data_IF_396516759193
#
_entry.id   IF_396516759193
#
_cell.length_a   1.000
_cell.length_b   1.000
_cell.length_c   1.000
_cell.angle_alpha   90.00
_cell.angle_beta   90.00
_cell.angle_gamma   90.00
#
_symmetry.space_group_name_H-M   'P 1'
#
loop_
_entity.id
_entity.type
_entity.pdbx_description
1 polymer ?
#
# COMPACT_ATOMS: atom_id res chain seq x y z
N UNK A 1 -32.88 -18.95 5.09
CA UNK A 1 -32.14 -19.08 3.95
C UNK A 1 -32.26 -17.39 2.84
N UNK A 2 -30.91 -16.97 2.94
CA UNK A 2 -30.67 -15.84 2.23
C UNK A 2 -29.28 -16.28 1.59
N UNK A 3 -29.68 -16.38 0.22
CA UNK A 3 -28.80 -16.40 -0.49
C UNK A 3 -28.28 -14.83 -0.92
N UNK A 4 -27.20 -14.93 -0.23
CA UNK A 4 -26.55 -13.44 -0.52
C UNK A 4 -25.76 -13.74 -2.59
N UNK A 5 -26.59 -12.93 -3.36
CA UNK A 5 -25.94 -13.14 -5.27
C UNK A 5 -24.89 -12.17 -4.92
N UNK A 6 -23.68 -12.74 -4.52
CA UNK A 6 -22.71 -11.75 -4.87
C UNK A 6 -22.52 -12.00 -5.95
N UNK A 7 -22.13 -10.58 -6.65
CA UNK A 7 -22.00 -10.25 -8.39
C UNK A 7 -20.77 -10.49 -8.60
N UNK A 8 -20.27 -11.44 -8.83
CA UNK A 8 -19.03 -11.80 -9.39
C UNK A 8 -18.84 -11.04 -10.42
N UNK A 9 -18.16 -9.52 -10.55
CA UNK A 9 -17.31 -9.07 -11.92
C UNK A 9 -16.35 -10.07 -11.81
N UNK A 10 -16.39 -9.88 -13.22
CA UNK A 10 -15.26 -10.58 -13.72
C UNK A 10 -14.36 -9.36 -13.63
N UNK A 11 -13.47 -9.88 -12.82
CA UNK A 11 -12.08 -8.91 -12.71
C UNK A 11 -10.94 -8.93 -14.28
N UNK A 12 -11.51 -9.76 -15.36
CA UNK A 12 -10.53 -10.21 -16.71
C UNK A 12 -11.78 -8.98 -17.59
N UNK A 13 -12.73 -8.50 -17.25
CA UNK A 13 -13.72 -8.22 -18.09
C UNK A 13 -13.21 -6.57 -19.29
N UNK A 14 -13.43 -6.82 -20.25
CA UNK A 14 -12.46 -5.83 -21.28
C UNK A 14 -10.67 -6.17 -21.68
N UNK A 15 -10.01 -7.12 -20.59
CA UNK A 15 -8.83 -7.49 -21.13
C UNK A 15 -8.63 -8.12 -22.45
N UNK A 16 -7.82 -7.99 -23.00
CA UNK A 16 -7.62 -8.78 -24.36
C UNK A 16 -6.77 -10.18 -24.29
N UNK A 17 -7.08 -11.31 -24.00
CA UNK A 17 -7.15 -13.06 -23.55
C UNK A 17 -5.40 -12.68 -24.35
N UNK A 18 -4.76 -14.02 -23.68
CA UNK A 18 -3.72 -14.77 -24.03
C UNK A 18 -2.80 -15.54 -23.04
N UNK A 19 -1.85 -15.78 -23.31
CA UNK A 19 -1.27 -17.16 -22.67
C UNK A 19 -1.56 -16.58 -21.20
N UNK A 20 -1.56 -15.25 -20.12
CA UNK A 20 -1.39 -14.89 -19.62
C UNK A 20 -2.33 -15.00 -18.88
N UNK A 21 -3.97 -15.75 -19.41
CA UNK A 21 -5.24 -15.79 -18.42
C UNK A 21 -4.93 -17.81 -18.19
N UNK A 22 -3.97 -18.02 -19.01
CA UNK A 22 -3.88 -19.60 -18.58
C UNK A 22 -1.77 -19.65 -17.66
N UNK A 23 -1.75 -18.55 -17.88
CA UNK A 23 -0.22 -18.85 -16.71
C UNK A 23 0.48 -17.55 -16.08
N UNK A 24 0.99 -17.61 -15.07
CA UNK A 24 1.52 -16.39 -14.71
C UNK A 24 2.54 -15.31 -15.71
N UNK A 25 1.92 -14.54 -16.16
CA UNK A 25 2.89 -14.19 -17.51
C UNK A 25 2.42 -12.35 -17.26
N UNK A 26 2.82 -11.75 -16.71
CA UNK A 26 2.37 -10.40 -16.24
C UNK A 26 2.99 -9.21 -16.91
N UNK A 27 4.34 -10.00 -17.79
CA UNK A 27 4.35 -9.39 -19.21
C UNK A 27 3.33 -9.02 -20.29
N UNK A 28 3.03 -10.36 -20.83
CA UNK A 28 2.22 -10.27 -21.73
C UNK A 28 0.77 -9.52 -21.51
N UNK A 29 0.26 -9.53 -20.09
CA UNK A 29 -0.78 -8.57 -19.91
C UNK A 29 -0.51 -7.47 -20.06
N UNK A 30 0.50 -6.80 -19.60
CA UNK A 30 1.01 -5.54 -19.82
C UNK A 30 1.03 -5.09 -21.54
N UNK A 31 1.76 -5.62 -22.08
CA UNK A 31 1.64 -5.59 -23.26
C UNK A 31 0.83 -5.73 -24.58
N UNK A 32 -0.25 -6.80 -24.07
CA UNK A 32 -1.86 -6.58 -24.68
C UNK A 32 -2.24 -5.47 -24.35
N UNK A 33 -2.54 -5.13 -22.80
CA UNK A 33 -3.67 -4.36 -22.29
C UNK A 33 -2.96 -2.47 -22.04
N UNK A 34 -2.26 -2.44 -21.97
CA UNK A 34 -1.41 -1.15 -21.74
C UNK A 34 -1.84 0.11 -23.14
N UNK A 35 -2.26 0.99 -22.61
CA UNK A 35 -2.23 2.38 -23.95
C UNK A 35 -1.46 3.06 -23.54
N UNK A 36 -0.49 2.97 -24.57
CA UNK A 36 0.70 4.00 -24.56
C UNK A 36 0.14 5.61 -24.23
N UNK A 37 0.51 6.48 -23.72
CA UNK A 37 0.46 7.99 -23.50
C UNK A 37 1.24 8.56 -23.64
N UNK A 38 1.28 9.59 -24.91
CA UNK A 38 2.25 10.18 -25.41
C UNK A 38 1.86 12.38 -25.33
N UNK A 39 0.96 12.41 -24.59
CA UNK A 39 0.40 13.86 -24.21
C UNK A 39 1.53 14.45 -22.93
N UNK A 40 0.71 15.41 -22.46
CA UNK A 40 1.27 16.05 -21.56
C UNK A 40 0.55 15.55 -19.98
N UNK A 41 1.24 17.07 -19.20
CA UNK A 41 -0.01 17.15 -17.75
C UNK A 41 -1.34 17.47 -17.51
N UNK A 42 -1.70 18.17 -18.61
CA UNK A 42 -2.58 18.92 -18.97
C UNK A 42 -4.04 18.02 -18.02
N UNK A 43 -3.81 16.81 -18.24
CA UNK A 43 -5.11 15.98 -17.57
C UNK A 43 -4.90 15.76 -15.68
N UNK A 44 -3.67 16.03 -15.32
CA UNK A 44 -3.29 15.67 -13.99
C UNK A 44 -4.55 16.31 -13.24
N UNK A 45 -4.77 15.65 -12.25
CA UNK A 45 -5.31 16.34 -10.68
C UNK A 45 -4.86 16.36 -10.11
N UNK A 46 -5.06 17.54 -8.91
CA UNK A 46 -4.64 17.72 -7.55
C UNK A 46 -4.78 16.76 -6.46
N UNK A 47 -4.42 17.31 -4.99
CA UNK A 47 -4.97 16.10 -4.03
C UNK A 47 -5.96 16.89 -3.66
N UNK A 48 -6.60 15.39 -3.13
CA UNK A 48 -8.04 15.12 -2.30
C UNK A 48 -7.24 15.94 -0.81
N UNK A 49 -8.30 16.68 -0.28
CA UNK A 49 -8.39 17.09 1.03
C UNK A 49 -7.66 15.92 2.34
N UNK A 50 -8.15 14.57 1.69
CA UNK A 50 -8.04 13.19 2.47
C UNK A 50 -6.42 13.05 1.94
N UNK A 51 -6.55 12.80 1.26
CA UNK A 51 -4.82 12.97 0.75
C UNK A 51 -3.67 13.88 1.77
N UNK A 52 -4.26 15.45 1.76
CA UNK A 52 -3.45 16.70 2.35
C UNK A 52 -2.87 16.45 3.79
N UNK A 53 -4.36 16.05 4.35
CA UNK A 53 -4.59 15.97 5.85
C UNK A 53 -3.58 14.52 6.18
N UNK A 54 -3.56 13.35 5.60
CA UNK A 54 -2.95 12.04 5.60
C UNK A 54 -1.53 12.60 5.88
N UNK A 55 -1.09 13.55 4.37
CA UNK A 55 0.64 14.00 4.37
C UNK A 55 0.78 15.01 5.83
N UNK A 56 -0.12 16.01 6.00
CA UNK A 56 0.76 16.88 7.59
C UNK A 56 0.99 15.47 8.47
N UNK A 57 0.09 15.00 8.77
CA UNK A 57 0.44 14.29 9.71
C UNK A 57 1.92 13.54 9.67
N UNK A 58 1.93 12.75 7.90
CA UNK A 58 3.18 12.15 7.55
C UNK A 58 4.28 13.37 8.17
N UNK A 59 4.49 14.49 7.78
CA UNK A 59 5.48 15.96 7.80
C UNK A 59 5.85 16.12 9.75
N UNK A 60 4.52 15.97 10.25
CA UNK A 60 4.79 16.33 11.44
C UNK A 60 5.66 14.75 12.04
N UNK A 61 5.10 13.48 11.47
CA UNK A 61 5.74 12.42 12.13
C UNK A 61 7.26 12.34 11.96
N UNK A 62 7.62 12.59 10.49
CA UNK A 62 8.93 13.36 9.92
C UNK A 62 9.73 14.13 10.74
N UNK A 63 9.02 15.05 10.95
CA UNK A 63 9.65 15.75 12.02
C UNK A 63 10.03 15.52 12.81
N UNK A 64 9.22 14.88 14.03
CA UNK A 64 9.61 14.40 15.02
C UNK A 64 10.74 13.17 15.06
N UNK A 65 10.31 12.26 13.86
CA UNK A 65 11.76 10.93 13.85
C UNK A 65 13.00 11.96 13.90
N UNK A 66 13.60 13.37 12.94
CA UNK A 66 14.34 13.96 12.61
C UNK A 66 14.74 14.54 14.10
N UNK A 67 14.22 14.96 14.85
CA UNK A 67 14.33 15.79 15.90
C UNK A 67 14.68 14.66 17.42
N UNK A 68 14.28 13.69 17.08
CA UNK A 68 14.63 12.22 18.06
C UNK A 68 16.05 11.72 17.76
N UNK A 69 16.52 11.87 16.41
CA UNK A 69 17.95 11.75 16.23
C UNK A 69 17.61 10.45 15.33
N UNK A 70 16.38 10.23 14.42
CA UNK A 70 16.38 9.37 13.52
C UNK A 70 15.40 8.09 13.53
N UNK A 71 14.97 7.84 14.43
CA UNK A 71 14.05 6.58 14.58
C UNK A 71 13.05 7.71 15.59
N UNK A 72 11.99 6.95 14.98
CA UNK A 72 10.52 7.28 16.08
C UNK A 72 10.31 6.36 16.94
N UNK A 73 9.63 5.67 16.64
CA UNK A 73 9.68 4.36 17.12
C UNK A 73 9.75 3.08 16.92
N UNK A 74 10.80 2.00 17.42
CA UNK A 74 11.58 0.56 17.30
C UNK A 74 10.69 -0.82 18.11
N UNK A 75 9.82 -1.98 17.63
CA UNK A 75 9.58 -2.95 18.58
C UNK A 75 10.96 -3.54 18.82
N UNK A 76 10.48 -4.14 19.41
CA UNK A 76 11.95 -5.01 20.70
C UNK A 76 11.39 -6.02 21.43
N UNK A 77 10.40 -6.61 20.91
CA UNK A 77 9.46 -7.33 21.88
C UNK A 77 8.97 -8.69 20.52
N UNK A 78 8.75 -8.31 19.54
CA UNK A 78 7.52 -8.67 18.27
C UNK A 78 8.67 -9.20 17.37
N UNK A 79 9.23 -10.40 16.80
CA UNK A 79 9.90 -10.59 16.23
C UNK A 79 9.04 -10.57 14.75
N UNK A 80 9.83 -9.67 13.64
CA UNK A 80 8.64 -9.00 12.32
C UNK A 80 8.44 -10.23 11.70
N UNK A 81 7.05 -10.80 11.08
CA UNK A 81 6.93 -12.08 10.17
C UNK A 81 5.91 -11.32 9.45
N UNK A 82 4.77 -12.34 8.22
CA UNK A 82 3.83 -11.08 7.67
C UNK A 82 2.80 -10.96 8.24
N UNK A 83 2.42 -11.63 9.55
CA UNK A 83 1.17 -11.54 10.20
C UNK A 83 1.70 -11.82 11.91
N UNK A 84 3.24 -11.16 12.11
CA UNK A 84 3.49 -10.70 13.40
C UNK A 84 2.82 -8.98 13.67
N UNK A 85 2.17 -8.51 13.18
CA UNK A 85 1.87 -7.03 13.52
C UNK A 85 0.33 -7.35 12.99
N UNK A 86 -0.44 -6.44 14.43
CA UNK A 86 -1.96 -5.98 13.48
C UNK A 86 -1.72 -4.66 12.82
N UNK A 87 -3.47 -4.32 12.43
CA UNK A 87 -3.33 -3.32 11.06
C UNK A 87 -3.18 -1.78 12.26
N UNK A 88 -2.38 -1.27 11.36
CA UNK A 88 -1.89 -0.11 11.65
C UNK A 88 -2.49 1.13 10.74
N UNK A 89 -2.44 2.36 10.89
CA UNK A 89 -3.54 3.45 9.99
C UNK A 89 -2.64 4.82 10.50
N UNK A 90 -2.47 5.79 9.31
CA UNK A 90 -2.67 7.01 10.27
C UNK A 90 -4.11 7.87 10.42
N UNK A 91 -5.30 7.53 9.66
CA UNK A 91 -6.43 7.49 9.63
C UNK A 91 -7.24 7.20 8.70
N UNK A 92 -7.68 5.71 9.33
CA UNK A 92 -8.22 4.29 9.29
C UNK A 92 -9.50 5.09 7.74
N UNK A 93 -10.12 6.85 8.80
CA UNK A 93 -11.62 6.87 8.45
C UNK A 93 -11.42 7.69 6.62
N UNK A 94 -9.54 8.24 6.25
CA UNK A 94 -9.42 8.64 5.07
C UNK A 94 -8.37 7.87 3.98
N UNK A 95 -7.83 6.96 4.77
CA UNK A 95 -7.15 6.24 3.92
C UNK A 95 -7.81 5.28 2.78
N UNK A 96 -7.79 5.89 1.43
CA UNK A 96 -8.38 4.85 0.09
C UNK A 96 -7.34 3.57 0.28
N UNK A 97 -6.12 3.48 0.21
CA UNK A 97 -4.93 2.33 0.17
C UNK A 97 -4.42 2.65 2.21
N UNK A 98 -4.53 1.22 2.27
CA UNK A 98 -4.33 0.74 3.53
C UNK A 98 -3.20 0.07 3.77
N UNK A 99 -2.03 -0.15 5.03
CA UNK A 99 -1.22 -0.66 5.68
C UNK A 99 0.06 -0.36 5.60
N UNK A 100 0.65 -0.53 6.67
CA UNK A 100 1.72 0.10 7.28
C UNK A 100 2.65 -1.41 7.59
N UNK A 101 4.06 -1.17 8.48
CA UNK A 101 4.71 -2.42 8.53
C UNK A 101 4.85 -2.80 9.93
N UNK A 102 3.98 -2.05 10.52
CA UNK A 102 4.05 -2.83 11.97
C UNK A 102 2.43 -2.23 12.48
N UNK A 103 1.99 -1.91 13.85
CA UNK A 103 0.60 -1.54 14.38
C UNK A 103 0.68 0.30 14.13
N UNK A 104 1.83 0.32 13.87
CA UNK A 104 2.11 1.86 13.54
C UNK A 104 2.64 2.75 12.86
N UNK A 105 2.12 4.12 12.21
CA UNK A 105 3.09 4.82 11.39
C UNK A 105 4.34 4.89 12.66
N UNK A 106 5.50 4.67 11.57
CA UNK A 106 6.98 5.16 12.07
C UNK A 106 7.79 4.10 12.40
N UNK A 107 6.69 3.43 13.06
CA UNK A 107 7.11 2.33 14.26
C UNK A 107 8.38 1.48 13.49
N UNK A 108 9.77 1.21 13.29
CA UNK A 108 10.30 0.00 12.94
C UNK A 108 9.79 -1.30 13.64
N UNK A 109 10.17 -2.36 12.60
CA UNK A 109 9.54 -3.34 13.18
C UNK A 109 11.05 -4.50 13.39
N UNK A 110 11.56 -5.37 14.24
CA UNK A 110 12.65 -5.63 14.72
C UNK A 110 12.19 -7.23 13.56
N UNK A 111 14.11 -7.28 12.58
CA UNK A 111 14.14 -8.22 11.70
C UNK A 111 15.17 -8.84 12.07
N UNK A 112 14.96 -10.04 13.03
CA UNK A 112 16.59 -10.82 13.79
C UNK A 112 16.70 -11.72 12.33
N UNK A 113 16.11 -12.07 12.05
CA UNK A 113 16.66 -13.38 10.78
C UNK A 113 17.73 -12.83 9.55
N UNK A 114 18.10 -11.46 9.75
CA UNK A 114 19.49 -10.82 9.39
C UNK A 114 20.64 -10.80 9.88
N UNK A 115 20.07 -10.84 11.28
CA UNK A 115 21.76 -10.89 12.61
C UNK A 115 20.61 -10.23 13.75
N UNK A 116 21.48 -10.40 14.70
CA UNK A 116 20.95 -10.38 16.20
C UNK A 116 21.67 -9.77 17.54
N UNK A 117 23.08 -9.51 16.96
CA UNK A 117 24.31 -8.73 17.18
C UNK A 117 24.82 -7.25 17.14
#
# INVERSE_FOLDING_TARGET
MIKDTQTTHNAWEGFKTGRWTRHVDVREFIQLNFTGYQGDDSFLAGPTEATTKLWDQVMVLSKEERERGGIWDMDTKVPSTILSHDAGYLDESLEQIVGVQTDKPFKRSMQPFGGIR
#
